data_IF_521973932168
#
_entry.id   IF_521973932168
#
_cell.length_a   1.000
_cell.length_b   1.000
_cell.length_c   1.000
_cell.angle_alpha   90.00
_cell.angle_beta   90.00
_cell.angle_gamma   90.00
#
_symmetry.space_group_name_H-M   'P 1'
#
loop_
_entity.id
_entity.type
_entity.pdbx_description
1 polymer ?
#
# COMPACT_ATOMS: atom_id res chain seq x y z
N UNK A 1 -0.10 0.55 8.02
CA UNK A 1 -0.10 0.00 6.51
C UNK A 1 -0.46 0.96 5.31
N UNK A 2 0.78 0.53 4.45
CA UNK A 2 1.23 1.35 3.46
C UNK A 2 0.80 0.56 2.06
N UNK A 3 0.12 0.45 1.25
CA UNK A 3 0.24 -0.06 -0.15
C UNK A 3 0.61 0.98 -1.32
N UNK A 4 1.23 0.18 -2.33
CA UNK A 4 1.58 1.19 -3.47
C UNK A 4 1.30 0.43 -4.72
N UNK A 5 1.12 0.78 -6.11
CA UNK A 5 0.99 0.56 -6.82
C UNK A 5 2.32 -0.19 -7.50
N UNK A 6 2.78 -1.35 -8.20
CA UNK A 6 4.07 -0.90 -8.99
C UNK A 6 4.02 -0.27 -10.54
N UNK A 7 2.91 0.18 -10.91
CA UNK A 7 2.35 0.95 -12.16
C UNK A 7 2.56 2.47 -11.71
N UNK A 8 2.39 3.03 -10.48
CA UNK A 8 2.33 4.28 -10.46
C UNK A 8 3.42 5.20 -11.01
N UNK A 9 2.99 6.03 -11.80
CA UNK A 9 3.54 6.94 -12.67
C UNK A 9 3.81 8.56 -12.21
N UNK A 10 2.75 8.35 -11.05
CA UNK A 10 2.56 9.90 -10.68
C UNK A 10 3.66 9.77 -9.41
N UNK A 11 3.57 8.83 -8.54
CA UNK A 11 4.64 8.74 -7.31
C UNK A 11 5.23 7.69 -7.72
N UNK A 12 6.68 7.37 -7.54
CA UNK A 12 7.31 6.46 -7.59
C UNK A 12 7.43 5.16 -5.83
N UNK A 13 8.01 4.48 -6.53
CA UNK A 13 7.37 3.60 -4.89
C UNK A 13 8.86 3.57 -4.05
N UNK A 14 9.85 4.01 -4.66
CA UNK A 14 11.19 4.21 -3.62
C UNK A 14 10.94 5.76 -3.23
N UNK A 15 10.32 6.49 -3.20
CA UNK A 15 9.45 7.40 -2.84
C UNK A 15 8.86 7.19 -1.60
N UNK A 16 7.69 6.63 -2.11
CA UNK A 16 6.93 6.09 -1.24
C UNK A 16 7.39 5.05 0.09
N UNK A 17 8.74 4.45 0.14
CA UNK A 17 8.96 3.52 0.71
C UNK A 17 10.29 4.60 1.86
N UNK A 18 10.94 5.39 1.27
CA UNK A 18 11.82 6.27 1.64
C UNK A 18 10.88 7.22 2.79
N UNK A 19 9.45 7.41 2.59
CA UNK A 19 8.55 7.79 3.13
C UNK A 19 7.82 7.25 4.47
N UNK A 20 7.86 6.02 3.87
CA UNK A 20 7.20 4.88 5.27
C UNK A 20 8.21 4.53 6.09
N UNK A 21 9.18 4.64 5.54
CA UNK A 21 9.98 4.42 6.67
C UNK A 21 10.31 5.42 7.28
N UNK A 22 9.80 6.46 8.24
CA UNK A 22 9.75 7.40 9.03
C UNK A 22 8.48 7.52 10.23
N UNK A 23 7.53 6.44 9.46
CA UNK A 23 6.81 6.28 10.52
C UNK A 23 6.96 4.99 11.52
N UNK A 24 6.63 5.08 12.69
CA UNK A 24 7.43 4.64 13.89
C UNK A 24 6.73 3.16 14.10
N UNK A 25 5.21 3.33 14.04
CA UNK A 25 4.43 2.19 13.75
C UNK A 25 3.81 1.62 12.50
N UNK A 26 5.15 1.56 11.57
CA UNK A 26 5.06 0.52 9.96
C UNK A 26 4.36 -0.81 10.68
N UNK A 27 3.17 -0.92 10.20
CA UNK A 27 2.84 -2.19 10.33
C UNK A 27 3.15 -3.34 8.98
N UNK A 28 3.03 -2.82 7.90
CA UNK A 28 3.22 -3.38 6.45
C UNK A 28 3.45 -2.21 5.11
N UNK A 29 4.55 -2.37 4.47
CA UNK A 29 4.61 -1.57 3.39
C UNK A 29 4.64 -2.82 2.04
N UNK A 30 3.68 -2.56 1.37
CA UNK A 30 3.46 -3.08 0.23
C UNK A 30 3.69 -2.95 -1.34
N UNK A 31 4.10 -3.57 -2.07
CA UNK A 31 3.61 -3.34 -3.54
C UNK A 31 2.56 -4.10 -4.04
N UNK A 32 1.89 -3.65 -4.73
CA UNK A 32 0.69 -4.18 -5.52
C UNK A 32 1.58 -4.46 -6.88
N UNK A 33 1.67 -5.62 -7.23
CA UNK A 33 1.79 -5.75 -8.48
C UNK A 33 1.08 -5.39 -9.62
N UNK A 34 1.30 -4.96 -10.88
CA UNK A 34 -0.11 -4.31 -12.09
C UNK A 34 -0.99 -2.95 -11.15
N UNK A 35 -0.87 -2.43 -10.04
CA UNK A 35 -1.70 -1.65 -9.39
C UNK A 35 -1.25 -0.37 -9.45
N UNK A 36 -1.93 0.79 -10.31
CA UNK A 36 -1.91 1.89 -10.62
C UNK A 36 -1.75 3.21 -9.87
N UNK A 37 -1.90 4.03 -9.85
CA UNK A 37 -1.83 5.56 -8.50
C UNK A 37 -3.13 5.83 -7.60
N UNK A 38 -4.37 5.24 -8.87
CA UNK A 38 -5.88 4.91 -7.73
C UNK A 38 -5.88 3.51 -7.53
N UNK A 39 -5.12 2.80 -7.08
CA UNK A 39 -4.91 1.08 -6.64
C UNK A 39 -6.46 1.31 -5.34
N UNK A 40 -6.68 2.42 -4.51
CA UNK A 40 -7.51 1.95 -3.74
C UNK A 40 -8.99 1.63 -4.38
N UNK A 41 -9.39 2.31 -5.51
CA UNK A 41 -10.72 2.16 -6.06
C UNK A 41 -10.37 0.76 -7.50
N UNK A 42 -9.24 0.65 -8.05
CA UNK A 42 -8.89 -0.26 -9.15
C UNK A 42 -8.37 -1.74 -8.57
N UNK A 43 -8.52 -2.94 -9.59
CA UNK A 43 -7.74 -3.89 -9.27
C UNK A 43 -6.45 -4.17 -9.76
N UNK A 44 -5.46 -4.36 -9.58
CA UNK A 44 -5.61 -5.22 -7.91
C UNK A 44 -5.25 -4.77 -6.90
N UNK A 45 -5.49 -3.29 -6.88
CA UNK A 45 -5.40 -2.42 -5.43
C UNK A 45 -6.34 -2.63 -4.41
N UNK A 46 -7.63 -2.52 -5.22
CA UNK A 46 -8.97 -2.64 -4.80
C UNK A 46 -8.58 -4.07 -3.69
N UNK A 47 -8.76 -5.15 -4.13
CA UNK A 47 -8.63 -6.84 -3.56
C UNK A 47 -7.22 -6.65 -2.65
N UNK A 48 -6.04 -6.12 -2.93
CA UNK A 48 -5.25 -6.20 -1.60
C UNK A 48 -5.39 -5.55 -0.57
N UNK A 49 -5.92 -4.34 -0.93
CA UNK A 49 -6.71 -3.81 0.11
C UNK A 49 -7.57 -4.25 0.90
N UNK A 50 -8.56 -4.56 0.23
CA UNK A 50 -10.12 -5.65 0.95
C UNK A 50 -9.08 -6.95 1.11
N UNK A 51 -7.77 -7.52 1.04
CA UNK A 51 -7.31 -8.62 1.73
C UNK A 51 -6.55 -7.60 3.41
N UNK A 52 -5.67 -7.21 3.10
CA UNK A 52 -4.91 -6.86 3.81
C UNK A 52 -5.49 -5.50 5.04
N UNK A 53 -6.35 -5.03 4.59
CA UNK A 53 -7.23 -3.81 5.91
C UNK A 53 -7.53 -4.56 7.42
N UNK A 54 -8.58 -5.72 6.98
CA UNK A 54 -9.02 -6.20 8.13
C UNK A 54 -7.91 -6.97 9.04
N UNK A 55 -6.98 -7.22 8.22
CA UNK A 55 -5.41 -8.18 9.15
C UNK A 55 -5.07 -6.65 9.82
N UNK A 56 -4.87 -6.15 9.12
CA UNK A 56 -3.97 -4.25 10.05
C UNK A 56 -4.88 -3.97 10.69
N UNK A 57 -6.52 -4.00 11.07
CA UNK A 57 -7.37 -3.52 11.94
C UNK A 57 -7.30 -4.13 13.37
N UNK A 58 -7.38 -6.06 12.62
CA UNK A 58 -7.66 -6.58 13.82
C UNK A 58 -5.99 -7.12 14.53
N UNK A 59 -4.74 -6.42 14.33
CA UNK A 59 -3.53 -6.65 15.10
C UNK A 59 -3.26 -5.32 15.19
N UNK A 60 -3.67 -4.03 15.31
CA UNK A 60 -3.05 -3.01 15.88
C UNK A 60 -4.15 -2.42 16.45
N UNK A 61 -5.43 -2.40 16.36
CA UNK A 61 -6.35 -1.69 17.01
C UNK A 61 -6.91 -2.75 17.91
#
# INVERSE_FOLDING_TARGET
LVLHGANDRLFLAEDAKKWSSKLSKLWKFTIVEGGVHHLSLTEPGSEALAQLLPQFINETL
#
